data_IF_356301099980
#
_entry.id   IF_356301099980
#
_cell.length_a   1.000
_cell.length_b   1.000
_cell.length_c   1.000
_cell.angle_alpha   90.00
_cell.angle_beta   90.00
_cell.angle_gamma   90.00
#
_symmetry.space_group_name_H-M   'P 1'
#
loop_
_entity.id
_entity.type
_entity.pdbx_description
1 polymer ?
#
# COMPACT_ATOMS: atom_id res chain seq x y z
N UNK A 1 7.90 7.72 -13.42
CA UNK A 1 7.91 6.70 -12.37
C UNK A 1 7.95 7.35 -10.99
N UNK A 2 7.40 7.11 -10.22
CA UNK A 2 6.89 7.47 -8.86
C UNK A 2 8.03 7.34 -7.65
N UNK A 3 8.50 8.67 -6.93
CA UNK A 3 9.27 8.37 -6.02
C UNK A 3 9.53 7.59 -5.16
N UNK A 4 8.01 6.79 -4.70
CA UNK A 4 8.96 5.30 -4.45
C UNK A 4 9.40 4.25 -5.09
N UNK A 5 9.23 3.90 -6.24
CA UNK A 5 9.83 3.37 -6.92
C UNK A 5 10.66 3.13 -7.49
N UNK A 6 12.27 4.36 -7.29
CA UNK A 6 13.06 4.67 -7.66
C UNK A 6 13.79 4.12 -6.76
N UNK A 7 14.56 3.10 -7.26
CA UNK A 7 16.06 2.08 -6.68
C UNK A 7 16.92 3.35 -5.77
N UNK A 8 17.40 4.12 -6.39
CA UNK A 8 18.62 5.27 -5.68
C UNK A 8 17.58 6.24 -4.58
N UNK A 9 16.24 6.12 -4.41
CA UNK A 9 15.53 7.00 -3.42
C UNK A 9 15.50 5.97 -1.94
N UNK A 10 15.47 4.43 -2.14
CA UNK A 10 15.80 3.58 -1.07
C UNK A 10 16.73 3.07 -0.96
N UNK A 11 17.97 3.22 -1.99
CA UNK A 11 19.48 3.36 -1.24
C UNK A 11 19.59 4.36 -0.53
N UNK A 12 19.59 6.10 -1.12
CA UNK A 12 19.69 7.04 0.07
C UNK A 12 18.92 6.92 1.29
N UNK A 13 18.23 6.43 1.45
CA UNK A 13 17.11 6.55 2.65
C UNK A 13 18.27 5.35 3.84
N UNK A 14 18.12 4.29 3.22
CA UNK A 14 19.20 3.29 3.83
C UNK A 14 20.46 3.42 4.35
N UNK A 15 21.05 4.94 3.46
CA UNK A 15 22.60 4.92 3.14
C UNK A 15 22.51 6.32 4.69
N UNK A 16 21.84 7.03 4.72
CA UNK A 16 21.36 8.26 5.07
C UNK A 16 21.04 7.56 6.92
N UNK A 17 20.28 6.31 6.72
CA UNK A 17 19.84 5.86 8.13
C UNK A 17 21.38 5.48 8.66
N UNK A 18 22.26 4.58 7.98
CA UNK A 18 23.04 3.77 8.44
C UNK A 18 24.52 4.74 8.59
N UNK A 19 24.99 6.15 7.89
CA UNK A 19 25.50 6.98 8.27
C UNK A 19 25.73 7.86 9.73
N UNK A 20 23.66 7.43 10.39
CA UNK A 20 23.71 8.37 11.43
C UNK A 20 24.05 7.20 12.48
N UNK A 21 23.86 5.95 12.18
CA UNK A 21 23.74 4.43 13.59
C UNK A 21 25.26 4.03 13.15
N UNK A 22 25.96 4.37 12.83
CA UNK A 22 27.20 3.44 12.18
C UNK A 22 27.47 2.02 11.49
N UNK A 23 26.37 1.90 10.77
CA UNK A 23 26.13 0.92 10.13
C UNK A 23 26.93 0.56 8.92
N UNK A 24 26.70 -0.86 8.43
CA UNK A 24 27.49 -0.94 7.06
C UNK A 24 26.01 -1.83 6.57
N UNK A 25 26.36 -1.72 5.32
CA UNK A 25 25.14 -2.64 4.12
C UNK A 25 26.25 -2.85 3.04
N UNK A 26 25.30 -4.52 2.67
CA UNK A 26 26.10 -4.90 1.33
C UNK A 26 24.66 -5.55 0.59
N UNK A 27 24.79 -5.85 -0.50
CA UNK A 27 24.08 -6.13 -1.55
C UNK A 27 24.28 -6.97 -2.49
N UNK A 28 23.55 -8.47 -2.07
CA UNK A 28 23.64 -9.21 -3.60
C UNK A 28 23.40 -9.07 -4.44
N UNK A 29 23.99 -8.91 -5.73
CA UNK A 29 23.52 -8.47 -6.87
C UNK A 29 23.13 -9.81 -7.85
N UNK A 30 23.15 -10.96 -6.89
CA UNK A 30 21.97 -11.63 -7.73
C UNK A 30 20.72 -12.16 -7.27
N UNK A 31 20.19 -11.83 -6.17
CA UNK A 31 19.62 -12.12 -5.44
C UNK A 31 18.33 -10.65 -5.26
N UNK A 32 19.24 -9.43 -5.26
CA UNK A 32 19.14 -8.26 -4.38
C UNK A 32 18.65 -8.53 -3.50
N UNK A 33 18.98 -9.24 -2.17
CA UNK A 33 18.86 -9.38 -0.61
C UNK A 33 20.09 -8.01 -0.15
N UNK A 34 19.28 -7.66 0.26
CA UNK A 34 20.36 -6.14 1.50
C UNK A 34 20.50 -6.89 2.93
N UNK A 35 22.04 -7.24 3.34
CA UNK A 35 22.31 -7.41 4.35
C UNK A 35 23.02 -5.86 5.44
N UNK A 36 22.49 -5.62 6.44
CA UNK A 36 22.75 -4.55 6.96
C UNK A 36 23.48 -5.38 8.25
N UNK A 37 24.51 -4.36 9.16
CA UNK A 37 24.89 -4.72 9.90
C UNK A 37 25.00 -3.26 10.87
N UNK A 38 24.97 -3.27 12.19
CA UNK A 38 24.94 -2.95 13.10
C UNK A 38 24.90 -2.86 14.63
N UNK A 39 25.19 -2.12 15.76
CA UNK A 39 25.11 -2.47 17.06
C UNK A 39 25.11 -4.10 17.35
N UNK A 40 26.47 -4.68 16.49
CA UNK A 40 26.65 -6.09 16.67
C UNK A 40 25.44 -6.54 16.44
N UNK A 41 24.51 -6.32 15.53
CA UNK A 41 23.19 -7.47 15.03
C UNK A 41 23.37 -7.49 13.64
N UNK A 42 22.75 -8.35 12.83
CA UNK A 42 22.94 -8.61 11.30
C UNK A 42 21.20 -8.73 10.85
N UNK A 43 20.76 -8.17 9.74
CA UNK A 43 19.42 -8.42 9.68
C UNK A 43 19.85 -8.69 8.05
N UNK A 44 19.14 -9.88 7.51
CA UNK A 44 19.05 -9.65 5.71
C UNK A 44 17.54 -9.19 5.84
N UNK A 45 17.23 -8.30 4.44
CA UNK A 45 16.35 -7.69 4.15
C UNK A 45 15.94 -8.12 2.75
N UNK A 46 14.79 -8.94 2.39
CA UNK A 46 14.48 -8.90 1.18
C UNK A 46 13.58 -8.30 0.35
N UNK A 47 13.96 -8.01 -1.16
CA UNK A 47 13.67 -7.48 -2.13
C UNK A 47 12.37 -7.46 -2.55
N UNK A 48 11.85 -6.49 -2.80
CA UNK A 48 10.38 -7.09 -3.45
C UNK A 48 10.03 -5.86 -5.32
N UNK A 49 9.34 -6.37 -6.26
CA UNK A 49 9.31 -5.80 -7.28
C UNK A 49 7.75 -5.71 -7.48
N UNK A 50 7.85 -4.44 -8.29
CA UNK A 50 6.58 -4.66 -9.57
C UNK A 50 7.35 -5.91 -10.77
N UNK A 51 6.10 -6.10 -11.59
CA UNK A 51 6.38 -6.50 -12.95
C UNK A 51 5.23 -6.97 -12.95
N UNK A 52 5.03 -6.72 -15.15
CA UNK A 52 3.60 -7.12 -15.63
C UNK A 52 3.93 -8.20 -16.23
N UNK A 53 2.96 -9.09 -15.94
CA UNK A 53 2.52 -10.21 -16.22
C UNK A 53 1.30 -10.83 -16.75
N UNK A 54 1.03 -11.11 -18.31
CA UNK A 54 0.07 -11.25 -19.01
C UNK A 54 -0.87 -9.78 -19.12
N UNK A 55 -0.15 -8.54 -18.56
CA UNK A 55 -0.88 -7.61 -19.21
C UNK A 55 -1.53 -6.89 -17.62
N UNK A 56 -0.86 -7.82 -16.93
CA UNK A 56 -0.97 -7.26 -15.40
C UNK A 56 -0.03 -6.78 -14.92
N UNK A 57 -0.10 -5.76 -13.85
CA UNK A 57 0.55 -5.93 -12.68
C UNK A 57 0.54 -6.60 -11.34
N UNK A 58 2.05 -6.67 -11.06
CA UNK A 58 1.63 -8.04 -9.68
C UNK A 58 2.87 -7.82 -9.10
N UNK A 59 2.95 -8.25 -7.73
CA UNK A 59 4.43 -7.95 -6.83
C UNK A 59 4.92 -9.32 -7.33
N UNK A 60 6.62 -9.40 -7.24
CA UNK A 60 6.97 -10.39 -7.62
C UNK A 60 8.48 -10.44 -6.38
N UNK A 61 9.14 -11.54 -6.00
CA UNK A 61 10.52 -11.12 -5.16
C UNK A 61 11.78 -11.61 -5.55
N UNK A 62 11.36 -11.48 -6.44
CA UNK A 62 12.84 -11.78 -7.54
C UNK A 62 12.84 -10.92 -8.86
N UNK A 63 13.94 -10.35 -8.90
CA UNK A 63 14.27 -9.66 -10.70
C UNK A 63 14.37 -10.48 -11.54
N UNK A 64 13.24 -10.70 -12.18
CA UNK A 64 12.86 -11.53 -13.56
C UNK A 64 13.40 -10.31 -14.81
N UNK A 65 12.77 -10.92 -16.23
CA UNK A 65 13.00 -10.05 -17.03
C UNK A 65 11.59 -8.99 -16.95
N UNK A 66 10.34 -9.48 -16.58
CA UNK A 66 9.47 -8.84 -16.53
C UNK A 66 8.90 -7.84 -15.44
N UNK A 67 10.32 -7.63 -14.69
CA UNK A 67 10.49 -6.30 -13.76
C UNK A 67 10.10 -5.31 -13.82
N UNK A 68 9.77 -3.79 -13.78
CA UNK A 68 9.10 -3.04 -14.24
C UNK A 68 9.78 -1.96 -12.97
N UNK A 69 9.67 -2.19 -12.06
CA UNK A 69 10.55 -1.58 -10.85
C UNK A 69 11.05 -2.21 -9.44
N UNK A 70 11.49 -1.84 -9.14
CA UNK A 70 12.06 -1.98 -7.15
C UNK A 70 10.71 -1.66 -6.84
N UNK A 71 10.11 -2.00 -5.39
CA UNK A 71 9.64 -1.32 -4.24
C UNK A 71 9.89 -1.53 -2.91
N UNK A 72 11.21 -2.01 -2.77
CA UNK A 72 11.81 -1.63 -1.42
C UNK A 72 11.99 -3.22 -1.00
N UNK A 73 12.80 -2.81 0.65
CA UNK A 73 13.39 -4.58 1.24
C UNK A 73 13.00 -3.83 2.72
N UNK A 74 12.58 -5.70 2.59
CA UNK A 74 11.44 -5.85 3.94
C UNK A 74 12.23 -7.12 4.57
N UNK A 75 11.82 -6.79 5.93
CA UNK A 75 12.53 -8.44 7.04
C UNK A 75 11.86 -9.55 6.98
N UNK A 76 11.05 -9.38 5.84
CA UNK A 76 10.18 -10.80 5.53
C UNK A 76 9.59 -10.76 4.13
N UNK A 77 9.21 -11.92 3.92
CA UNK A 77 8.78 -12.73 2.17
C UNK A 77 7.57 -11.76 2.35
N UNK A 78 6.93 -11.61 1.13
CA UNK A 78 5.53 -11.40 1.48
C UNK A 78 4.70 -12.00 2.10
N UNK A 79 3.89 -11.57 2.64
CA UNK A 79 2.65 -11.94 3.92
C UNK A 79 1.49 -11.77 3.32
N UNK A 80 0.54 -12.98 3.92
CA UNK A 80 -0.88 -12.98 3.17
C UNK A 80 -1.78 -13.31 4.53
N UNK A 81 -2.57 -12.53 4.82
CA UNK A 81 -3.48 -12.47 5.95
C UNK A 81 -5.22 -12.46 5.68
N UNK A 82 -6.11 -13.10 6.25
CA UNK A 82 -7.76 -13.02 5.32
C UNK A 82 -7.97 -11.04 5.10
N UNK A 83 -8.13 -10.57 6.33
CA UNK A 83 -8.35 -9.31 5.79
C UNK A 83 -7.66 -8.48 5.33
N UNK A 84 -6.39 -8.92 4.40
CA UNK A 84 -5.84 -8.31 3.46
C UNK A 84 -6.23 -8.66 2.09
N UNK A 85 -6.96 -9.73 2.03
CA UNK A 85 -6.95 -10.45 0.82
C UNK A 85 -8.59 -10.62 0.54
N UNK A 86 -9.50 -10.14 1.76
CA UNK A 86 -10.87 -9.88 1.43
C UNK A 86 -11.15 -8.80 1.83
N UNK A 87 -11.77 -8.03 1.15
CA UNK A 87 -12.21 -6.53 1.27
C UNK A 87 -13.36 -6.20 2.21
N UNK A 88 -14.54 -7.88 2.65
CA UNK A 88 -15.73 -7.79 3.04
C UNK A 88 -15.00 -8.34 4.96
N UNK A 89 -13.90 -8.82 4.87
CA UNK A 89 -13.82 -9.48 6.08
C UNK A 89 -13.01 -7.66 6.73
N UNK A 90 -11.96 -7.04 5.77
CA UNK A 90 -11.48 -5.94 6.12
C UNK A 90 -12.40 -5.12 7.01
N UNK A 91 -13.72 -5.33 5.84
CA UNK A 91 -14.87 -3.82 6.56
C UNK A 91 -15.38 -4.60 7.72
N UNK A 92 -15.32 -5.48 7.85
CA UNK A 92 -15.93 -6.01 9.14
C UNK A 92 -15.28 -5.78 10.46
N UNK A 93 -14.09 -6.26 10.19
CA UNK A 93 -12.99 -5.39 11.56
C UNK A 93 -13.08 -4.13 11.63
N UNK A 94 -13.04 -3.90 10.86
CA UNK A 94 -12.84 -1.83 11.12
C UNK A 94 -14.52 -1.75 11.77
N UNK A 95 -15.40 -1.92 11.15
CA UNK A 95 -17.00 -1.95 11.68
C UNK A 95 -16.97 -2.01 13.27
N UNK A 96 -16.16 -3.27 13.35
CA UNK A 96 -16.35 -3.99 15.09
C UNK A 96 -15.84 -2.95 15.56
N UNK A 97 -14.49 -2.02 15.39
CA UNK A 97 -14.09 -0.82 15.76
C UNK A 97 -14.52 0.16 16.06
N UNK A 98 -16.04 -0.01 15.35
CA UNK A 98 -16.02 1.99 14.77
C UNK A 98 -15.36 2.31 13.96
N UNK A 99 -14.21 2.33 13.08
CA UNK A 99 -13.53 2.55 12.32
C UNK A 99 -14.54 2.44 11.10
N UNK A 100 -14.84 3.85 10.40
CA UNK A 100 -15.85 3.80 9.09
C UNK A 100 -15.26 3.39 7.94
N UNK A 101 -16.41 2.88 7.40
CA UNK A 101 -15.91 2.12 6.08
C UNK A 101 -17.33 2.47 5.24
N UNK A 102 -17.33 2.77 3.86
CA UNK A 102 -18.66 2.66 3.29
C UNK A 102 -19.49 1.66 3.32
N UNK A 103 -20.70 1.79 3.17
CA UNK A 103 -22.49 1.01 3.27
C UNK A 103 -22.01 -0.06 2.17
N UNK A 104 -22.26 -1.28 2.33
CA UNK A 104 -21.78 -2.22 1.70
C UNK A 104 -23.43 -3.22 1.51
N UNK A 105 -23.78 -3.31 0.46
CA UNK A 105 -24.85 -4.42 -0.10
C UNK A 105 -24.68 -5.63 -0.85
N UNK A 106 -25.31 -6.23 -1.18
CA UNK A 106 -25.52 -7.59 -1.95
C UNK A 106 -25.42 -7.52 -3.79
N UNK A 107 -25.01 -7.81 -4.54
CA UNK A 107 -24.92 -7.28 -5.56
C UNK A 107 -26.42 -7.63 -6.09
N UNK A 108 -26.98 -8.05 -5.86
CA UNK A 108 -28.47 -8.49 -6.09
C UNK A 108 -29.57 -7.62 -5.64
N UNK A 109 -28.81 -7.43 -4.18
CA UNK A 109 -30.12 -6.40 -3.62
C UNK A 109 -30.00 -4.80 -4.01
N UNK A 110 -30.76 -4.41 -3.73
CA UNK A 110 -31.36 -2.77 -4.57
C UNK A 110 -30.64 -2.44 -3.49
N UNK A 111 -29.45 -1.18 -4.53
CA UNK A 111 -28.38 -0.17 -3.96
C UNK A 111 -29.11 0.94 -3.11
N UNK A 112 -28.87 1.49 -1.58
CA UNK A 112 -29.80 2.54 -1.20
C UNK A 112 -29.43 3.81 -1.86
N UNK A 113 -28.21 3.91 -2.27
CA UNK A 113 -27.48 4.57 -3.06
C UNK A 113 -26.03 4.67 -4.63
N UNK A 114 -25.38 6.11 -4.25
CA UNK A 114 -24.49 5.80 -5.75
C UNK A 114 -23.30 4.48 -5.15
N UNK A 115 -22.82 3.97 -5.54
CA UNK A 115 -22.10 3.13 -5.58
C UNK A 115 -21.33 2.54 -6.53
N UNK A 116 -20.36 1.62 -6.66
CA UNK A 116 -19.04 0.99 -7.07
C UNK A 116 -19.39 -0.62 -7.11
N UNK A 117 -19.17 -1.46 -8.07
CA UNK A 117 -19.12 -2.96 -7.80
C UNK A 117 -17.58 -2.76 -7.61
N UNK A 118 -17.41 -4.26 -6.99
CA UNK A 118 -16.63 -4.94 -6.51
C UNK A 118 -16.37 -6.41 -5.81
N UNK A 119 -15.18 -7.09 -6.81
CA UNK A 119 -14.97 -8.38 -6.09
C UNK A 119 -14.17 -7.98 -4.73
N UNK A 120 -14.63 -8.84 -3.78
CA UNK A 120 -13.97 -9.17 -2.18
C UNK A 120 -12.57 -9.48 -2.31
N UNK A 121 -12.70 -10.22 -3.09
CA UNK A 121 -11.07 -10.77 -3.41
C UNK A 121 -10.23 -9.89 -5.16
N UNK A 122 -9.42 -9.72 -5.08
CA UNK A 122 -8.92 -8.73 -6.18
C UNK A 122 -7.32 -7.97 -5.57
N UNK A 123 -6.98 -7.53 -6.63
CA UNK A 123 -5.98 -6.13 -6.44
C UNK A 123 -5.87 -5.07 -7.60
N UNK A 124 -5.13 -4.11 -7.95
CA UNK A 124 -5.01 -3.30 -8.55
C UNK A 124 -6.14 -2.86 -9.50
N UNK A 125 -7.09 -2.93 -8.83
CA UNK A 125 -8.52 -2.15 -9.05
C UNK A 125 -9.01 -3.19 -10.43
N UNK A 126 -8.61 -3.42 -10.90
CA UNK A 126 -9.12 -4.72 -12.27
C UNK A 126 -10.40 -5.10 -11.59
N UNK A 127 -10.73 -5.55 -10.22
CA UNK A 127 -12.25 -6.06 -10.45
C UNK A 127 -12.87 -4.95 -9.72
N UNK A 128 -12.83 -4.33 -10.04
CA UNK A 128 -13.57 -2.70 -9.78
C UNK A 128 -14.46 -1.46 -11.02
N UNK A 129 -15.76 -1.93 -11.04
CA UNK A 129 -16.20 -0.98 -12.16
C UNK A 129 -17.61 0.00 -11.30
N UNK A 130 -17.54 1.03 -12.02
CA UNK A 130 -18.36 1.98 -11.51
C UNK A 130 -17.24 3.59 -11.76
N UNK A 131 -17.95 4.60 -11.20
CA UNK A 131 -19.44 4.81 -9.99
C UNK A 131 -20.42 4.69 -10.88
N UNK A 132 -21.71 4.41 -10.27
CA UNK A 132 -23.04 4.14 -10.89
C UNK A 132 -23.70 5.10 -10.06
N UNK A 133 -24.98 5.93 -10.56
CA UNK A 133 -26.00 6.19 -10.19
C UNK A 133 -26.71 5.08 -9.18
N UNK A 134 -27.68 5.68 -8.20
CA UNK A 134 -29.05 4.92 -7.74
C UNK A 134 -30.03 4.61 -9.33
N UNK A 135 -30.27 3.08 -9.06
CA UNK A 135 -31.12 2.94 -10.34
C UNK A 135 -30.49 2.97 -11.56
N UNK A 136 -28.86 3.16 -12.22
CA UNK A 136 -27.96 2.70 -13.15
C UNK A 136 -27.76 1.65 -13.83
N UNK A 137 -27.97 1.57 -15.28
CA UNK A 137 -28.01 -0.13 -15.31
C UNK A 137 -26.57 -0.48 -15.39
N UNK A 138 -26.22 -1.76 -14.80
CA UNK A 138 -24.39 -2.12 -14.27
C UNK A 138 -24.48 -3.48 -15.47
N UNK A 139 -23.45 -3.14 -15.99
CA UNK A 139 -22.86 -4.16 -17.15
C UNK A 139 -22.60 -5.49 -15.93
N UNK A 140 -22.65 -6.55 -15.94
CA UNK A 140 -22.22 -7.83 -16.02
C UNK A 140 -20.98 -7.82 -15.39
N UNK A 141 -20.45 -7.64 -13.84
CA UNK A 141 -19.25 -7.99 -13.63
C UNK A 141 -18.21 -9.06 -14.27
N UNK A 142 -16.99 -8.90 -14.68
CA UNK A 142 -16.87 -10.48 -15.03
C UNK A 142 -16.29 -11.22 -13.84
N UNK A 143 -16.42 -12.73 -13.53
CA UNK A 143 -16.37 -13.57 -12.68
C UNK A 143 -15.35 -13.06 -11.81
N UNK A 144 -15.05 -12.65 -10.52
CA UNK A 144 -14.37 -12.37 -9.65
C UNK A 144 -13.02 -13.66 -9.17
N UNK A 145 -12.27 -13.26 -8.76
CA UNK A 145 -11.01 -14.25 -8.61
C UNK A 145 -11.46 -15.22 -7.68
N UNK A 146 -11.39 -16.41 -8.02
CA UNK A 146 -12.18 -17.73 -7.24
C UNK A 146 -11.82 -17.54 -5.66
N UNK A 147 -13.37 -17.43 -5.06
CA UNK A 147 -13.03 -17.44 -3.78
C UNK A 147 -13.73 -15.83 -3.17
N UNK A 148 -14.14 -15.62 -3.88
CA UNK A 148 -14.58 -13.79 -4.00
C UNK A 148 -15.72 -13.59 -4.46
N UNK A 149 -16.91 -12.65 -3.69
CA UNK A 149 -18.19 -12.69 -3.74
C UNK A 149 -18.40 -11.49 -4.67
N UNK A 150 -18.80 -10.62 -5.48
CA UNK A 150 -19.13 -9.28 -5.97
C UNK A 150 -20.02 -8.84 -4.92
N UNK A 151 -19.93 -7.29 -4.77
CA UNK A 151 -21.10 -6.81 -3.85
C UNK A 151 -21.11 -5.50 -4.38
N UNK A 152 -22.07 -4.55 -3.81
CA UNK A 152 -21.63 -2.88 -3.94
C UNK A 152 -21.65 -2.02 -3.05
N UNK A 153 -20.68 -1.51 -2.84
CA UNK A 153 -20.22 -0.56 -2.45
C UNK A 153 -20.60 0.57 -2.03
N UNK A 154 -21.03 1.58 -1.46
CA UNK A 154 -21.22 2.93 -1.46
C UNK A 154 -19.80 3.77 -2.12
N UNK A 155 -20.35 4.54 -3.31
CA UNK A 155 -19.31 5.78 -3.78
C UNK A 155 -19.41 7.31 -2.76
N UNK A 156 -18.48 6.92 -2.09
CA UNK A 156 -17.71 7.92 -1.45
C UNK A 156 -17.29 9.36 -2.51
N UNK A 157 -17.43 10.37 -2.70
CA UNK A 157 -16.84 11.12 -3.45
C UNK A 157 -15.52 12.62 -2.41
N UNK A 158 -14.75 12.16 -3.01
CA UNK A 158 -13.60 12.79 -2.39
C UNK A 158 -12.40 12.71 -2.78
N UNK A 159 -11.71 12.65 -1.59
CA UNK A 159 -10.09 12.71 -1.84
C UNK A 159 -9.42 11.24 -1.68
N UNK A 160 -8.63 11.08 -2.58
CA UNK A 160 -7.96 9.51 -2.57
C UNK A 160 -6.91 9.64 -1.33
N UNK A 161 -6.93 8.99 -0.54
CA UNK A 161 -6.18 8.29 0.21
C UNK A 161 -5.32 7.26 0.48
N UNK A 162 -4.06 6.83 0.27
CA UNK A 162 -3.39 5.90 0.62
C UNK A 162 -2.29 6.31 2.17
N UNK A 163 -2.47 5.26 2.98
CA UNK A 163 -1.55 5.55 3.91
C UNK A 163 -0.89 4.00 4.43
N UNK A 164 0.65 4.85 4.67
CA UNK A 164 1.27 3.14 5.02
C UNK A 164 1.63 3.24 6.46
N UNK A 165 1.98 1.91 6.93
CA UNK A 165 1.92 1.76 8.31
C UNK A 165 3.08 0.84 8.76
N UNK A 166 3.85 0.99 9.88
CA UNK A 166 4.65 0.01 10.21
C UNK A 166 4.47 -0.33 11.77
N UNK A 167 3.92 -1.62 11.51
CA UNK A 167 2.86 -1.73 13.03
C UNK A 167 2.01 -0.99 13.05
N UNK A 168 1.66 -0.02 14.55
CA UNK A 168 0.68 1.24 14.21
C UNK A 168 0.64 2.36 13.96
N UNK A 169 2.02 2.51 13.97
CA UNK A 169 2.76 3.66 13.31
C UNK A 169 2.58 4.48 11.87
N UNK A 170 1.46 5.18 11.57
CA UNK A 170 1.53 5.94 9.81
C UNK A 170 2.67 6.29 9.84
N UNK A 171 3.71 6.76 8.85
CA UNK A 171 4.89 6.77 8.38
C UNK A 171 4.73 7.70 6.64
N UNK A 172 3.84 7.02 6.60
CA UNK A 172 3.88 7.61 4.94
C UNK A 172 2.19 8.12 4.20
N UNK A 173 1.99 8.82 3.54
CA UNK A 173 0.51 9.03 3.03
C UNK A 173 0.52 9.83 2.11
N UNK A 174 -0.32 9.25 1.02
CA UNK A 174 -0.79 9.96 0.19
C UNK A 174 -2.12 10.07 -0.20
N UNK A 175 -2.63 11.62 -0.22
CA UNK A 175 -3.55 12.15 -0.41
C UNK A 175 -3.68 13.13 -1.45
N UNK A 176 -4.85 12.77 -2.73
CA UNK A 176 -4.88 13.43 -3.90
C UNK A 176 -5.99 13.37 -4.75
N UNK A 177 -6.59 14.85 -5.54
CA UNK A 177 -7.40 14.78 -5.83
C UNK A 177 -7.80 13.59 -7.25
N UNK A 178 -9.35 13.37 -7.48
CA UNK A 178 -9.88 12.66 -8.60
C UNK A 178 -8.71 13.37 -9.72
N UNK A 179 -8.22 12.27 -10.65
CA UNK A 179 -7.90 13.19 -12.08
C UNK A 179 -8.78 13.82 -12.86
N UNK A 180 -8.82 15.07 -13.51
CA UNK A 180 -10.02 15.95 -13.82
C UNK A 180 -9.77 16.11 -15.06
N UNK A 181 -10.30 16.94 -15.97
CA UNK A 181 -10.93 17.65 -17.55
C UNK A 181 -11.34 18.91 -16.52
N UNK A 182 -10.79 20.00 -17.50
CA UNK A 182 -11.24 21.16 -17.32
C UNK A 182 -11.96 22.05 -18.69
N UNK A 183 -13.50 22.18 -18.79
CA UNK A 183 -14.15 22.37 -19.91
C UNK A 183 -13.50 24.06 -20.33
N UNK A 184 -13.41 24.60 -21.46
CA UNK A 184 -13.26 25.53 -22.00
C UNK A 184 -14.31 26.40 -23.05
N UNK A 185 -15.34 25.70 -22.90
CA UNK A 185 -16.97 26.00 -23.78
C UNK A 185 -16.68 25.84 -25.17
N UNK A 186 -15.63 25.10 -25.60
CA UNK A 186 -15.20 25.11 -27.01
C UNK A 186 -15.29 23.41 -27.32
N UNK A 187 -14.64 23.29 -26.81
CA UNK A 187 -14.39 21.78 -27.14
C UNK A 187 -15.42 20.50 -26.37
N UNK A 188 -15.19 19.53 -27.24
CA UNK A 188 -15.61 18.30 -26.78
C UNK A 188 -14.69 17.41 -25.50
N UNK A 189 -15.15 16.77 -24.68
CA UNK A 189 -15.14 16.02 -23.81
C UNK A 189 -14.16 15.08 -24.31
N UNK A 190 -14.63 14.57 -25.48
CA UNK A 190 -13.51 13.62 -26.51
C UNK A 190 -12.32 14.41 -26.48
N UNK A 191 -12.40 15.94 -27.24
CA UNK A 191 -10.73 16.29 -27.34
C UNK A 191 -10.02 16.32 -25.88
N UNK A 192 -11.11 17.30 -24.98
CA UNK A 192 -10.02 17.20 -24.19
C UNK A 192 -9.56 16.21 -23.13
N UNK A 193 -10.03 14.67 -23.75
CA UNK A 193 -9.70 13.47 -22.64
C UNK A 193 -8.64 13.01 -23.45
N UNK A 194 -8.34 12.79 -25.03
CA UNK A 194 -7.16 12.88 -25.77
C UNK A 194 -6.18 13.75 -25.52
N UNK A 195 -6.30 15.38 -25.10
CA UNK A 195 -4.85 16.00 -24.85
C UNK A 195 -4.48 15.58 -23.27
N UNK A 196 -5.49 15.55 -22.71
CA UNK A 196 -5.07 14.62 -21.28
C UNK A 196 -4.15 13.09 -21.56
N UNK A 197 -4.57 12.52 -21.85
CA UNK A 197 -4.11 11.67 -22.31
C UNK A 197 -2.87 11.58 -23.07
N UNK A 198 -2.58 12.35 -24.12
CA UNK A 198 -1.30 12.60 -24.72
C UNK A 198 -0.70 13.27 -23.65
N UNK A 199 -0.93 13.75 -23.31
CA UNK A 199 -0.07 14.86 -21.69
C UNK A 199 0.72 13.97 -21.27
N UNK A 200 0.38 12.64 -20.77
CA UNK A 200 0.92 11.44 -19.82
C UNK A 200 1.64 10.36 -20.93
N UNK A 201 1.56 10.65 -22.49
CA UNK A 201 2.08 9.49 -23.49
C UNK A 201 1.44 8.48 -23.36
N UNK A 202 -0.59 8.17 -23.18
CA UNK A 202 -0.90 7.62 -23.48
C UNK A 202 -1.98 8.10 -24.58
N UNK A 203 -2.77 6.79 -25.41
CA UNK A 203 -3.91 7.38 -26.44
C UNK A 203 -4.91 6.60 -26.16
N UNK A 204 -5.90 7.68 -26.14
CA UNK A 204 -7.49 7.14 -25.94
C UNK A 204 -7.85 6.13 -26.80
N UNK A 205 -7.46 5.53 -27.72
CA UNK A 205 -7.86 4.75 -28.98
C UNK A 205 -7.09 2.92 -28.33
N UNK A 206 -6.19 2.88 -27.30
CA UNK A 206 -5.10 2.19 -27.27
C UNK A 206 -5.45 1.65 -25.74
N UNK A 207 -5.51 2.31 -25.01
CA UNK A 207 -6.17 2.34 -24.08
C UNK A 207 -6.97 1.21 -23.12
N UNK A 208 -6.62 0.31 -22.40
CA UNK A 208 -7.22 -0.82 -22.24
C UNK A 208 -8.56 -0.54 -21.36
N UNK A 209 -8.70 0.67 -20.69
CA UNK A 209 -9.56 0.59 -19.39
C UNK A 209 -10.38 1.79 -19.42
N UNK A 210 -10.31 2.64 -20.72
CA UNK A 210 -11.43 3.28 -21.91
C UNK A 210 -12.94 3.35 -21.46
N UNK A 211 -13.86 2.30 -20.73
CA UNK A 211 -14.99 1.99 -20.44
C UNK A 211 -14.67 2.54 -18.67
N UNK A 212 -13.80 2.23 -18.21
CA UNK A 212 -14.09 3.12 -16.45
C UNK A 212 -13.83 4.55 -16.43
N UNK A 213 -13.36 5.15 -17.88
CA UNK A 213 -13.27 6.66 -17.72
C UNK A 213 -14.58 6.85 -17.99
N UNK A 214 -15.68 6.29 -19.18
CA UNK A 214 -16.59 6.98 -19.61
C UNK A 214 -17.94 6.24 -18.48
N UNK A 215 -18.24 5.35 -17.86
CA UNK A 215 -18.22 5.14 -16.19
C UNK A 215 -18.55 6.45 -15.24
N UNK A 216 -16.76 6.79 -15.13
CA UNK A 216 -17.24 8.31 -14.15
C UNK A 216 -17.24 9.08 -14.91
N UNK A 217 -17.56 9.80 -16.22
CA UNK A 217 -18.20 11.10 -16.79
C UNK A 217 -19.91 10.44 -17.00
N UNK A 218 -19.92 9.28 -17.36
CA UNK A 218 -21.56 9.30 -17.28
C UNK A 218 -22.28 9.20 -15.90
N UNK A 219 -21.77 8.78 -14.58
CA UNK A 219 -22.08 8.82 -13.74
C UNK A 219 -21.95 10.73 -13.17
N UNK A 220 -21.33 11.36 -13.54
CA UNK A 220 -21.79 13.24 -13.68
C UNK A 220 -22.35 13.44 -14.73
N UNK A 221 -23.14 12.75 -15.55
CA UNK A 221 -24.40 13.27 -16.48
C UNK A 221 -23.30 13.58 -17.79
N UNK A 222 -22.53 13.61 -17.91
CA UNK A 222 -21.40 13.52 -19.22
C UNK A 222 -21.18 12.58 -19.93
N UNK A 223 -21.59 13.18 -21.36
CA UNK A 223 -20.38 11.80 -22.01
C UNK A 223 -19.32 12.39 -23.03
N UNK A 224 -19.31 12.13 -24.07
CA UNK A 224 -17.60 12.39 -24.89
C UNK A 224 -18.10 13.50 -25.66
N UNK A 225 -19.47 13.43 -26.30
CA UNK A 225 -19.58 14.94 -27.09
C UNK A 225 -20.33 16.20 -26.39
N UNK A 226 -20.26 16.14 -25.09
CA UNK A 226 -20.59 16.94 -24.10
C UNK A 226 -19.33 18.37 -24.11
N UNK A 227 -20.19 19.60 -24.61
CA UNK A 227 -19.00 20.47 -24.40
C UNK A 227 -18.95 20.95 -23.24
N UNK A 228 -18.22 20.96 -21.93
CA UNK A 228 -18.31 21.34 -21.13
C UNK A 228 -18.23 22.88 -20.75
N UNK A 229 -18.55 23.64 -19.98
CA UNK A 229 -18.85 25.21 -19.76
C UNK A 229 -17.53 25.81 -18.97
N UNK A 230 -17.10 26.86 -19.82
CA UNK A 230 -15.78 27.30 -19.41
C UNK A 230 -15.42 27.08 -17.65
N UNK A 231 -14.42 26.66 -17.31
CA UNK A 231 -13.98 26.38 -15.84
C UNK A 231 -14.35 25.17 -15.32
N UNK A 232 -15.56 24.36 -16.27
CA UNK A 232 -16.59 23.17 -15.10
C UNK A 232 -14.99 22.06 -15.13
N UNK A 233 -15.03 21.60 -14.08
CA UNK A 233 -14.02 20.65 -13.64
C UNK A 233 -15.08 19.49 -13.92
N UNK A 234 -14.55 18.13 -14.15
CA UNK A 234 -15.50 17.07 -14.08
C UNK A 234 -14.29 15.54 -14.37
N UNK A 235 -14.50 14.98 -13.16
CA UNK A 235 -13.55 13.32 -12.68
C UNK A 235 -13.26 12.51 -13.64
N UNK A 236 -12.53 12.35 -14.26
CA UNK A 236 -12.52 11.05 -15.47
C UNK A 236 -11.83 9.76 -14.94
N UNK A 237 -11.46 9.48 -13.30
CA UNK A 237 -11.22 8.36 -12.96
C UNK A 237 -11.15 8.83 -11.65
N UNK A 238 -11.79 7.72 -10.58
CA UNK A 238 -11.48 8.10 -8.74
C UNK A 238 -10.73 6.88 -8.54
N UNK A 239 -10.15 6.11 -9.18
CA UNK A 239 -9.08 4.86 -8.59
C UNK A 239 -7.99 5.49 -8.61
N UNK A 240 -6.96 4.87 -7.30
CA UNK A 240 -5.74 5.35 -6.59
C UNK A 240 -4.94 4.80 -7.56
N UNK A 241 -3.62 5.63 -7.87
CA UNK A 241 -2.53 4.84 -8.65
C UNK A 241 -2.67 5.23 -10.14
N UNK A 242 -3.67 5.79 -11.46
CA UNK A 242 -3.72 5.29 -12.07
C UNK A 242 -2.77 7.23 -12.89
N UNK A 243 -2.61 6.70 -13.70
CA UNK A 243 -1.11 7.63 -14.73
C UNK A 243 -1.74 9.00 -15.27
N UNK A 244 -3.11 9.15 -14.90
CA UNK A 244 -4.11 10.41 -15.26
C UNK A 244 -3.56 11.48 -13.77
N UNK A 245 -2.67 11.75 -13.09
CA UNK A 245 -2.47 12.39 -12.27
C UNK A 245 -1.34 13.17 -12.76
N UNK A 246 -1.53 14.62 -12.33
CA UNK A 246 -0.29 15.33 -12.92
C UNK A 246 1.77 14.86 -12.75
N UNK A 247 2.18 14.98 -13.33
CA UNK A 247 3.51 14.38 -13.80
C UNK A 247 5.08 15.16 -12.57
N UNK A 248 4.42 16.22 -12.12
CA UNK A 248 5.43 16.96 -11.10
C UNK A 248 6.02 16.29 -10.24
N UNK A 249 5.37 15.06 -9.92
CA UNK A 249 5.59 14.02 -8.77
C UNK A 249 6.86 13.04 -8.86
N UNK A 250 7.72 13.40 -10.13
CA UNK A 250 8.57 12.39 -10.09
C UNK A 250 9.89 12.47 -9.35
N UNK A 251 9.97 13.83 -8.84
CA UNK A 251 11.40 14.14 -7.97
C UNK A 251 11.40 14.47 -6.70
N UNK A 252 10.05 14.89 -6.24
CA UNK A 252 9.67 15.28 -5.33
C UNK A 252 9.02 13.66 -4.14
N UNK A 253 9.32 13.99 -2.61
CA UNK A 253 8.89 13.26 -1.57
C UNK A 253 7.68 13.24 -1.61
N UNK A 254 6.75 12.22 -1.82
CA UNK A 254 5.44 12.16 -2.30
C UNK A 254 4.23 12.06 -0.90
N UNK A 255 4.85 12.36 0.17
CA UNK A 255 4.64 12.21 1.42
C UNK A 255 3.50 13.31 1.95
N UNK A 256 2.28 13.44 1.86
CA UNK A 256 1.76 14.32 2.31
C UNK A 256 1.53 14.17 3.72
N UNK A 257 2.06 12.94 4.63
CA UNK A 257 1.34 13.08 6.22
C UNK A 257 1.90 14.74 6.81
N UNK A 258 2.97 14.96 6.70
CA UNK A 258 3.47 15.87 7.46
C UNK A 258 3.10 16.95 7.44
N UNK A 259 1.94 17.30 6.20
CA UNK A 259 1.11 18.62 6.48
C UNK A 259 -0.71 18.00 6.41
N UNK A 260 -0.90 17.10 6.55
CA UNK A 260 -2.00 16.65 6.90
C UNK A 260 -2.45 17.38 8.50
N UNK A 261 -3.67 17.54 8.32
CA UNK A 261 -4.33 18.39 9.86
C UNK A 261 -4.48 17.16 10.92
N UNK A 262 -4.72 17.62 12.05
CA UNK A 262 -4.15 17.00 13.26
C UNK A 262 -5.82 15.62 13.17
N UNK A 263 -6.80 16.39 12.86
CA UNK A 263 -8.30 15.48 13.14
C UNK A 263 -7.87 14.09 11.95
N UNK A 264 -7.25 14.14 10.71
CA UNK A 264 -6.78 13.25 9.42
C UNK A 264 -5.80 12.31 10.38
N UNK A 265 -4.96 12.68 10.68
CA UNK A 265 -4.03 12.03 11.40
C UNK A 265 -4.12 11.19 12.93
N UNK A 266 -5.21 11.94 13.10
CA UNK A 266 -5.88 11.09 14.72
C UNK A 266 -6.31 9.83 13.96
N UNK A 267 -7.58 10.27 12.67
CA UNK A 267 -8.51 8.88 11.93
C UNK A 267 -7.20 8.04 11.94
N UNK A 268 -6.11 8.12 10.94
CA UNK A 268 -5.13 7.50 10.37
C UNK A 268 -4.52 6.52 11.47
N UNK A 269 -4.01 7.41 12.94
CA UNK A 269 -3.61 6.34 13.80
C UNK A 269 -4.49 5.58 14.46
N UNK A 270 -6.14 6.04 14.98
CA UNK A 270 -7.06 5.17 15.10
C UNK A 270 -7.16 3.66 14.33
N UNK A 271 -7.25 4.00 13.18
CA UNK A 271 -7.09 2.99 12.25
C UNK A 271 -6.19 1.42 12.39
N UNK A 272 -4.28 2.46 12.43
CA UNK A 272 -3.05 1.54 12.40
C UNK A 272 -3.45 0.79 13.49
N UNK A 273 -3.89 1.62 15.01
CA UNK A 273 -3.60 0.71 16.40
C UNK A 273 -5.06 -0.52 15.94
N UNK A 274 -6.09 -0.55 15.52
CA UNK A 274 -7.21 -1.40 15.01
C UNK A 274 -6.48 -2.72 14.19
N UNK A 275 -5.95 -2.28 13.20
CA UNK A 275 -5.75 -3.45 12.16
C UNK A 275 -4.13 -3.89 13.06
N UNK A 276 -3.24 -2.91 13.67
CA UNK A 276 -2.03 -3.41 14.75
C UNK A 276 -1.85 -4.72 15.30
N UNK A 277 -3.43 -4.13 16.23
CA UNK A 277 -3.84 -5.13 17.41
C UNK A 277 -4.25 -6.27 16.48
N UNK A 278 -4.78 -6.54 15.53
CA UNK A 278 -5.27 -7.63 15.02
C UNK A 278 -3.87 -8.47 14.52
N UNK A 279 -2.63 -7.93 13.50
CA UNK A 279 -1.84 -8.44 12.90
C UNK A 279 -0.90 -9.08 14.27
N UNK A 280 -0.99 -8.63 15.35
CA UNK A 280 0.32 -8.41 16.58
C UNK A 280 -0.24 -10.11 16.78
N UNK A 281 -1.98 -10.91 16.68
CA UNK A 281 -2.06 -11.71 17.00
C UNK A 281 -1.53 -13.15 15.84
N UNK A 282 -1.01 -12.30 14.80
CA UNK A 282 -0.77 -13.43 13.72
C UNK A 282 1.22 -13.67 13.70
N UNK A 283 1.32 -12.11 13.72
CA UNK A 283 2.82 -11.90 13.44
C UNK A 283 3.99 -11.14 15.08
N UNK A 284 4.74 -11.88 15.70
CA UNK A 284 5.14 -11.38 16.79
C UNK A 284 5.80 -10.17 16.93
N UNK A 285 5.91 -9.23 15.85
CA UNK A 285 6.50 -8.07 15.31
C UNK A 285 5.59 -7.43 14.03
N UNK A 286 6.34 -5.97 14.63
CA UNK A 286 5.33 -4.35 13.31
C UNK A 286 5.43 -4.99 11.89
N UNK A 287 4.77 -5.16 11.13
CA UNK A 287 4.76 -5.49 10.02
C UNK A 287 4.01 -4.20 8.94
N UNK A 288 4.77 -4.08 7.65
CA UNK A 288 3.92 -2.95 6.63
C UNK A 288 3.23 -3.57 6.27
N UNK A 289 2.11 -2.32 6.15
CA UNK A 289 0.57 -2.78 5.44
C UNK A 289 0.48 -1.39 4.99
N UNK A 290 -0.92 -0.98 3.99
CA UNK A 290 -1.16 -0.11 3.86
C UNK A 290 -2.54 -0.28 3.60
N UNK A 291 -3.52 0.96 3.96
CA UNK A 291 -4.29 1.15 3.83
C UNK A 291 -5.17 2.44 2.82
N UNK A 292 -6.08 2.14 1.94
CA UNK A 292 -6.77 2.60 0.95
C UNK A 292 -8.09 2.81 1.52
N UNK A 293 -7.76 4.70 1.18
CA UNK A 293 -9.70 5.42 1.89
C UNK A 293 -9.46 6.42 1.04
N UNK A 294 -10.71 7.35 1.34
CA UNK A 294 -11.76 8.75 0.66
C UNK A 294 -11.85 9.14 1.75
N UNK A 295 -11.27 10.47 1.93
CA UNK A 295 -11.39 11.64 2.83
C UNK A 295 -12.48 12.48 2.24
N UNK A 296 -13.59 12.57 2.48
CA UNK A 296 -14.85 12.87 1.90
C UNK A 296 -15.03 14.87 2.54
N UNK A 297 -16.01 15.50 1.86
CA UNK A 297 -15.86 17.16 1.86
C UNK A 297 -15.74 17.22 3.26
N UNK A 298 -15.99 16.58 4.52
CA UNK A 298 -16.05 16.46 5.73
C UNK A 298 -14.73 16.74 6.81
N UNK A 299 -13.75 16.03 5.70
CA UNK A 299 -12.56 15.16 6.57
C UNK A 299 -12.48 13.82 7.25
N UNK A 300 -13.47 13.68 6.84
CA UNK A 300 -13.91 12.01 6.96
C UNK A 300 -12.81 10.78 6.15
N UNK A 301 -12.70 10.25 7.00
CA UNK A 301 -11.88 9.17 6.05
C UNK A 301 -12.56 8.03 6.34
N UNK A 302 -13.23 7.15 4.91
CA UNK A 302 -13.72 6.25 4.81
C UNK A 302 -12.79 4.92 4.25
N UNK A 303 -12.43 3.98 4.74
CA UNK A 303 -11.49 3.15 4.43
C UNK A 303 -12.78 1.92 3.51
N UNK A 304 -11.24 1.82 2.81
CA UNK A 304 -11.75 1.08 1.53
C UNK A 304 -11.29 -0.09 1.52
N UNK A 305 -9.83 -0.40 2.15
CA UNK A 305 -9.22 -1.81 2.09
C UNK A 305 -7.82 -2.14 2.24
N UNK A 306 -7.35 -2.87 2.51
CA UNK A 306 -6.09 -2.80 3.12
C UNK A 306 -4.94 -3.78 2.23
N UNK A 307 -3.51 -3.01 1.98
CA UNK A 307 -2.57 -4.20 1.08
C UNK A 307 -1.78 -4.64 1.73
N UNK A 308 -1.62 -5.93 2.28
CA UNK A 308 -0.52 -6.56 2.82
C UNK A 308 0.90 -6.38 2.74
N UNK A 309 1.50 -6.31 0.69
CA UNK A 309 2.89 -5.79 0.48
C UNK A 309 2.57 -4.82 -0.45
N UNK A 310 2.25 -3.55 0.59
CA UNK A 310 2.42 -2.45 -0.52
C UNK A 310 4.13 -2.06 -0.80
N UNK A 311 4.07 -1.27 -1.64
CA UNK A 311 4.87 -0.30 -2.16
C UNK A 311 5.70 0.40 -1.01
N UNK A 312 7.11 -0.08 -0.80
CA UNK A 312 7.70 0.22 0.46
C UNK A 312 8.13 1.49 0.35
N UNK A 313 7.71 2.60 0.78
CA UNK A 313 8.16 3.92 0.69
C UNK A 313 9.74 4.01 1.43
N UNK A 314 10.78 4.71 0.91
CA UNK A 314 11.97 5.26 1.17
C UNK A 314 11.60 5.77 2.51
N UNK A 315 10.85 6.79 3.32
CA UNK A 315 10.29 7.15 4.50
C UNK A 315 10.61 5.71 5.47
N UNK A 316 10.15 4.96 5.09
CA UNK A 316 9.66 4.08 6.22
C UNK A 316 10.50 2.85 6.56
N UNK A 317 12.11 3.45 6.12
CA UNK A 317 13.28 2.85 6.25
C UNK A 317 13.94 3.00 8.06
N UNK A 318 13.87 4.50 8.01
CA UNK A 318 13.84 4.65 9.70
C UNK A 318 13.23 4.02 10.33
N UNK A 319 11.77 3.88 10.31
CA UNK A 319 10.95 3.42 11.11
C UNK A 319 11.59 1.46 10.74
N UNK A 320 11.32 1.15 10.17
CA UNK A 320 12.09 -0.72 10.20
C UNK A 320 13.41 -0.57 10.87
N UNK A 321 14.38 0.17 10.09
CA UNK A 321 15.27 -0.14 10.69
C UNK A 321 15.82 -0.12 12.17
N UNK A 322 15.40 1.27 12.83
CA UNK A 322 15.02 1.36 14.21
C UNK A 322 14.67 0.62 15.23
N UNK A 323 12.90 -0.20 14.45
CA UNK A 323 12.89 -1.35 15.00
C UNK A 323 13.79 -2.85 15.25
N UNK A 324 14.28 -2.98 13.81
CA UNK A 324 15.32 -3.80 13.81
C UNK A 324 16.20 -4.14 14.83
N UNK A 325 17.20 -2.61 14.78
CA UNK A 325 18.48 -2.30 15.05
C UNK A 325 18.40 -1.55 16.45
N UNK A 326 17.16 -1.20 17.34
CA UNK A 326 16.91 -0.53 18.10
C UNK A 326 16.93 0.62 18.30
N UNK A 327 16.89 1.60 18.87
CA UNK A 327 17.47 3.44 19.56
C UNK A 327 18.66 3.18 20.11
N UNK A 328 19.10 4.87 20.25
CA UNK A 328 20.11 5.02 21.09
C UNK A 328 20.07 4.89 22.39
N UNK A 329 18.82 4.95 22.53
CA UNK A 329 18.19 4.95 23.84
C UNK A 329 18.14 3.28 24.23
N UNK A 330 17.81 2.75 23.68
CA UNK A 330 17.74 1.26 24.10
C UNK A 330 19.08 0.56 24.15
N UNK A 331 20.45 0.60 23.74
CA UNK A 331 21.51 0.45 24.29
C UNK A 331 21.98 1.12 25.76
N UNK A 332 21.44 2.79 25.85
CA UNK A 332 22.35 3.22 26.95
C UNK A 332 21.45 2.16 27.98
N UNK A 333 19.99 2.07 27.80
CA UNK A 333 19.21 1.13 28.46
C UNK A 333 19.75 -0.20 29.20
N UNK A 334 20.26 -0.90 27.56
CA UNK A 334 20.94 -2.04 28.30
C UNK A 334 22.47 -2.34 28.82
N UNK A 335 23.14 -1.04 27.90
CA UNK A 335 24.78 -1.11 28.65
C UNK A 335 24.97 -0.57 30.85
N UNK A 336 23.24 0.19 30.97
CA UNK A 336 22.99 0.06 32.66
C UNK A 336 22.84 -1.28 33.11
N UNK A 337 21.82 -2.03 32.64
CA UNK A 337 21.38 -3.41 32.94
C UNK A 337 22.59 -4.51 33.51
N UNK A 338 23.41 -4.35 32.32
CA UNK A 338 23.91 -5.58 32.38
C UNK A 338 25.25 -5.57 34.01
N UNK A 339 24.71 -6.20 34.83
CA UNK A 339 25.16 -6.69 35.99
C UNK A 339 26.90 -6.84 35.81
N UNK A 340 27.57 -5.60 36.88
CA UNK A 340 29.40 -5.83 36.89
C UNK A 340 29.77 -6.90 36.79
N UNK A 341 30.81 -7.36 35.83
CA UNK A 341 31.23 -9.00 35.48
C UNK A 341 31.29 -9.57 37.15
N UNK A 342 30.41 -10.17 37.57
CA UNK A 342 30.36 -11.47 38.49
C UNK A 342 32.31 -11.73 38.80
N UNK A 343 32.93 -10.86 39.71
CA UNK A 343 34.35 -11.35 39.72
C UNK A 343 34.32 -13.28 39.95
N UNK A 344 35.12 -13.40 38.72
CA UNK A 344 34.89 -14.85 38.53
C UNK A 344 35.59 -15.70 39.40
N UNK A 345 35.27 -16.45 40.15
CA UNK A 345 35.23 -17.50 41.70
C UNK A 345 36.62 -18.44 40.47
N UNK A 346 37.39 -18.66 41.25
CA UNK A 346 38.38 -19.96 40.94
C UNK A 346 38.13 -21.00 40.24
N UNK A 347 38.53 -21.17 38.76
CA UNK A 347 37.92 -22.33 38.30
C UNK A 347 37.90 -23.80 39.00
N UNK A 348 37.05 -24.82 39.51
CA UNK A 348 36.45 -25.67 39.61
C UNK A 348 36.45 -26.67 38.55
N UNK A 349 37.59 -27.24 38.02
CA UNK A 349 37.76 -28.57 37.06
C UNK A 349 37.09 -29.21 36.80
N UNK A 350 35.32 -29.35 36.01
CA UNK A 350 35.33 -30.22 35.46
C UNK A 350 35.04 -31.31 34.70
N UNK A 351 35.27 -32.84 34.49
CA UNK A 351 35.25 -33.53 33.91
C UNK A 351 34.55 -33.73 32.85
N UNK A 352 35.11 -34.39 31.84
CA UNK A 352 34.35 -34.39 29.71
C UNK A 352 32.93 -35.09 30.40
N UNK A 353 32.07 -34.28 29.62
CA UNK A 353 31.14 -35.24 29.80
C UNK A 353 30.74 -35.84 27.62
N UNK A 354 30.42 -36.90 27.62
CA UNK A 354 30.51 -38.05 26.28
C UNK A 354 28.83 -37.36 25.53
N UNK A 355 29.40 -37.46 24.34
CA UNK A 355 28.40 -36.69 23.32
C UNK A 355 27.33 -37.67 22.64
N UNK A 356 26.40 -36.34 22.93
CA UNK A 356 25.23 -36.79 22.42
C UNK A 356 24.69 -36.63 20.42
N UNK A 357 24.62 -37.22 20.02
CA UNK A 357 24.22 -37.58 18.63
C UNK A 357 22.50 -36.86 18.16
N UNK A 358 22.59 -35.72 17.39
CA UNK A 358 21.26 -35.39 16.66
C UNK A 358 21.07 -36.18 15.25
N UNK A 359 20.44 -36.89 15.14
CA UNK A 359 19.65 -36.76 13.97
C UNK A 359 17.97 -36.95 13.98
N UNK A 360 17.63 -35.80 13.69
CA UNK A 360 16.05 -34.93 14.00
C UNK A 360 16.05 -34.30 12.12
N UNK A 361 15.00 -35.02 10.85
CA UNK A 361 14.84 -34.85 9.80
C UNK A 361 13.62 -33.67 10.07
N UNK A 362 14.24 -32.72 8.95
CA UNK A 362 12.40 -31.62 9.38
C UNK A 362 12.20 -32.11 7.80
N UNK A 363 11.30 -32.68 7.50
CA UNK A 363 10.97 -31.95 5.97
C UNK A 363 9.22 -32.19 6.68
N UNK A 364 8.57 -31.17 5.59
CA UNK A 364 7.14 -30.57 5.34
C UNK A 364 6.79 -29.29 6.89
N UNK A 365 6.93 -28.17 5.90
CA UNK A 365 5.64 -27.66 5.73
C UNK A 365 5.50 -26.33 4.34
N UNK A 366 4.88 -26.89 3.45
CA UNK A 366 4.70 -25.53 2.36
C UNK A 366 3.27 -26.51 1.71
N UNK A 367 2.18 -25.47 1.98
CA UNK A 367 0.57 -25.35 1.40
C UNK A 367 0.46 -24.06 1.62
#
# INVERSE_FOLDING_TARGET
MSYITVTMNHLRAVKAWLDRHGGTATINVQTFELEIKTRNRYFSLYPQFLAVMSGRVCYVPAMTEDVTGFIGWLPYRPLRWSISTDKLLFKECMREQGIATPAIWDATAPAAGDHVLKSSRGSFGYDLSGPYRVNQAQPAMPPGQPGGQVFREAFVAGRNLKAWFWGDTPFHAHLHDYPEIEGDGHRTVAVLLAERFASVGLSVETWAEMEAVYAALAFQQVDRHTVLENGRRVFIDFRYGRLFANEDRFNRIDNNLPAMDAPLVDQLQAAGQVVAARLRQEFPGPVLYSLDGVVDAAGKVWWLEMNSNPTFPPTGYPHLLGTLFGTAADEAASSQAMPAPATAAPAESLMPVPAVNPSVNLQAIAA
#
